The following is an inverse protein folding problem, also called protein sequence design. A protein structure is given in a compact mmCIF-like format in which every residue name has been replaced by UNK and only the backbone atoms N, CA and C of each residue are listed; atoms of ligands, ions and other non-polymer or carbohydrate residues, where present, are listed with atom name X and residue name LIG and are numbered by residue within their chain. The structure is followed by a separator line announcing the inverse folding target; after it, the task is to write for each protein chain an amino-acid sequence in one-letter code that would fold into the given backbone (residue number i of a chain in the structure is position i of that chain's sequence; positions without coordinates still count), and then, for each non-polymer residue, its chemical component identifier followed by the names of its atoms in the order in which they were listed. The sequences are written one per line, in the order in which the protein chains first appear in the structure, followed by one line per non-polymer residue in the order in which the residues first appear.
data_IF_799783528878
#
_entry.id   IF_799783528878
#
_cell.length_a   1.000
_cell.length_b   1.000
_cell.length_c   1.000
_cell.angle_alpha   90.00
_cell.angle_beta   90.00
_cell.angle_gamma   90.00
#
_symmetry.space_group_name_H-M   'P 1'
#
loop_
_entity.id
_entity.type
_entity.pdbx_description
1 polymer ?
#
# COMPACT_ATOMS: atom_id res chain seq x y z
N UNK A 1 -12.01 -44.64 -27.84
CA UNK A 1 -12.73 -44.69 -26.29
C UNK A 1 -12.40 -43.08 -26.17
N UNK A 2 -13.51 -42.86 -26.19
CA UNK A 2 -14.52 -41.18 -25.03
C UNK A 2 -13.01 -40.22 -24.74
N UNK A 3 -12.67 -38.96 -25.15
CA UNK A 3 -13.42 -38.12 -25.15
C UNK A 3 -14.31 -37.96 -24.30
N UNK A 4 -14.25 -37.40 -23.21
CA UNK A 4 -14.99 -36.54 -21.91
C UNK A 4 -14.11 -35.70 -21.20
N UNK A 5 -14.31 -34.85 -20.89
CA UNK A 5 -13.14 -33.62 -19.86
C UNK A 5 -13.33 -32.59 -19.97
N UNK A 6 -13.93 -31.75 -20.97
CA UNK A 6 -13.97 -30.39 -20.76
C UNK A 6 -15.41 -29.59 -21.10
N UNK A 7 -16.46 -30.52 -20.03
CA UNK A 7 -17.92 -29.83 -19.80
C UNK A 7 -18.47 -30.14 -18.70
N UNK A 8 -17.65 -29.06 -18.01
CA UNK A 8 -18.64 -28.93 -16.60
C UNK A 8 -18.28 -27.44 -16.29
N UNK A 9 -17.51 -26.35 -16.75
CA UNK A 9 -17.80 -24.78 -16.75
C UNK A 9 -18.87 -24.03 -17.22
N UNK A 10 -19.97 -24.45 -18.03
CA UNK A 10 -21.04 -23.66 -18.43
C UNK A 10 -22.70 -24.00 -18.13
N UNK A 11 -22.80 -24.48 -16.91
CA UNK A 11 -24.47 -24.86 -16.38
C UNK A 11 -24.08 -24.36 -15.20
N UNK A 12 -23.90 -23.06 -14.88
CA UNK A 12 -24.65 -22.39 -13.67
C UNK A 12 -25.18 -20.89 -13.90
N UNK A 13 -25.88 -20.85 -14.95
CA UNK A 13 -26.19 -19.27 -15.77
C UNK A 13 -27.36 -19.46 -16.87
N UNK A 14 -28.29 -20.56 -15.92
CA UNK A 14 -29.93 -19.90 -16.46
C UNK A 14 -31.23 -20.10 -15.46
N UNK A 15 -31.53 -19.04 -14.80
CA UNK A 15 -32.55 -19.36 -13.84
C UNK A 15 -33.61 -18.38 -14.73
N UNK A 16 -34.37 -18.38 -15.06
CA UNK A 16 -35.53 -17.79 -15.77
C UNK A 16 -35.71 -16.52 -14.76
N UNK A 17 -36.33 -15.50 -15.69
CA UNK A 17 -36.53 -14.07 -15.10
C UNK A 17 -38.11 -14.08 -16.15
N UNK A 18 -39.06 -14.51 -15.49
CA UNK A 18 -40.62 -14.07 -15.85
C UNK A 18 -40.57 -12.60 -15.70
N UNK A 19 -40.56 -11.64 -16.44
CA UNK A 19 -40.97 -10.60 -15.83
C UNK A 19 -42.51 -10.39 -15.73
N UNK A 20 -43.02 -10.05 -14.58
CA UNK A 20 -44.20 -9.06 -14.04
C UNK A 20 -44.24 -7.96 -14.13
N UNK A 21 -44.68 -7.11 -15.13
CA UNK A 21 -45.03 -5.90 -15.33
C UNK A 21 -44.94 -4.76 -13.68
N UNK A 22 -44.52 -3.84 -13.69
CA UNK A 22 -44.99 -3.21 -12.16
C UNK A 22 -45.82 -1.88 -12.24
N UNK A 23 -46.85 -2.52 -11.68
CA UNK A 23 -47.77 -1.34 -11.17
C UNK A 23 -47.20 -0.35 -10.47
N UNK A 24 -47.50 0.83 -11.07
CA UNK A 24 -47.06 2.68 -10.79
C UNK A 24 -47.70 3.03 -9.79
N UNK A 25 -47.29 2.48 -8.23
CA UNK A 25 -47.88 2.72 -7.08
C UNK A 25 -46.56 4.31 -6.80
N UNK A 26 -46.70 5.15 -6.07
CA UNK A 26 -46.07 6.18 -6.03
C UNK A 26 -44.78 5.91 -5.07
N UNK A 27 -43.68 5.60 -5.78
CA UNK A 27 -42.36 5.99 -4.78
C UNK A 27 -41.22 7.11 -5.39
N UNK A 28 -41.24 7.87 -3.88
CA UNK A 28 -40.12 9.26 -4.07
C UNK A 28 -39.12 8.71 -3.11
N UNK A 29 -40.17 8.11 -1.57
CA UNK A 29 -38.70 8.05 -0.73
C UNK A 29 -38.00 6.50 -0.79
N UNK A 30 -38.64 5.50 -1.35
CA UNK A 30 -37.63 3.57 -1.51
C UNK A 30 -37.11 4.30 -2.95
N UNK A 31 -37.65 4.98 -4.08
CA UNK A 31 -36.14 5.07 -4.93
C UNK A 31 -35.32 5.86 -4.38
N UNK A 32 -34.91 7.05 -3.26
CA UNK A 32 -34.23 7.18 -3.26
C UNK A 32 -33.05 6.23 -2.14
N UNK A 33 -34.13 5.77 -1.06
CA UNK A 33 -32.83 4.79 -0.27
C UNK A 33 -32.54 3.55 -1.50
N UNK A 34 -33.06 3.13 -2.43
CA UNK A 34 -32.46 2.18 -3.24
C UNK A 34 -31.71 2.98 -3.82
N UNK A 35 -31.38 4.09 -4.82
CA UNK A 35 -30.18 4.47 -4.95
C UNK A 35 -29.03 4.74 -3.98
N UNK A 36 -29.20 5.14 -2.73
CA UNK A 36 -27.98 5.49 -1.83
C UNK A 36 -27.69 3.75 -1.57
N UNK A 37 -28.29 2.97 -1.22
CA UNK A 37 -28.03 1.82 -1.14
C UNK A 37 -27.25 0.68 -2.14
N UNK A 38 -27.56 0.97 -3.39
CA UNK A 38 -26.73 1.00 -4.46
C UNK A 38 -25.71 1.57 -4.49
N UNK A 39 -25.62 2.90 -4.67
CA UNK A 39 -23.69 3.82 -4.25
C UNK A 39 -23.19 3.32 -3.06
N UNK A 40 -23.47 2.83 -2.12
CA UNK A 40 -22.80 2.40 -0.93
C UNK A 40 -22.37 0.94 -1.33
N UNK A 41 -23.25 -0.04 -1.51
CA UNK A 41 -22.36 -0.88 -2.32
C UNK A 41 -21.73 -1.03 -3.49
N UNK A 42 -21.84 0.12 -4.34
CA UNK A 42 -20.73 0.22 -5.28
C UNK A 42 -19.46 0.72 -4.49
N UNK A 43 -19.98 1.47 -3.79
CA UNK A 43 -18.72 2.17 -3.37
C UNK A 43 -17.50 1.26 -2.24
N UNK A 44 -18.04 0.19 -1.87
CA UNK A 44 -17.88 -0.63 -1.38
C UNK A 44 -16.97 -1.94 -2.35
N UNK A 45 -17.55 -1.78 -3.06
CA UNK A 45 -17.05 -3.08 -4.02
C UNK A 45 -15.84 -2.28 -4.90
N UNK A 46 -15.74 -1.09 -5.21
CA UNK A 46 -14.66 -0.55 -5.73
C UNK A 46 -13.65 -0.22 -4.93
N UNK A 47 -13.94 -0.17 -3.30
CA UNK A 47 -12.96 -0.58 -2.37
C UNK A 47 -12.41 -1.56 -2.39
N UNK A 48 -13.24 -2.34 -2.60
CA UNK A 48 -13.16 -4.11 -2.74
C UNK A 48 -13.12 -4.88 -1.45
N UNK A 49 -14.63 -4.49 -1.16
CA UNK A 49 -15.22 -5.25 0.21
C UNK A 49 -16.49 -5.71 -0.91
N UNK A 50 -16.90 -7.17 -0.79
CA UNK A 50 -18.53 -7.32 -0.81
C UNK A 50 -18.73 -7.25 0.23
N UNK A 51 -20.30 -6.16 0.34
CA UNK A 51 -20.48 -6.24 1.85
C UNK A 51 -21.62 -6.64 1.89
N UNK A 52 -22.04 -7.04 3.15
CA UNK A 52 -23.38 -8.09 3.48
C UNK A 52 -23.72 -6.99 5.04
N UNK A 53 -24.98 -8.09 5.00
CA UNK A 53 -25.73 -7.24 6.24
C UNK A 53 -24.57 -6.65 7.31
N UNK A 54 -23.84 -7.66 8.41
CA UNK A 54 -23.15 -6.92 9.37
C UNK A 54 -21.64 -7.13 8.68
N UNK A 55 -21.70 -7.55 7.87
CA UNK A 55 -19.92 -8.35 7.69
C UNK A 55 -19.58 -7.84 6.06
N UNK A 56 -18.71 -7.21 5.55
CA UNK A 56 -17.93 -6.77 4.43
C UNK A 56 -16.56 -7.79 4.26
N UNK A 57 -16.54 -8.39 3.81
CA UNK A 57 -15.67 -9.97 3.05
C UNK A 57 -14.78 -9.04 1.77
N UNK A 58 -13.56 -8.93 2.40
CA UNK A 58 -12.23 -8.28 1.70
C UNK A 58 -11.72 -9.01 0.89
N UNK A 59 -11.94 -8.70 -0.34
CA UNK A 59 -11.65 -9.60 -2.02
C UNK A 59 -10.04 -9.54 -2.25
N UNK A 60 -9.12 -8.85 -1.54
CA UNK A 60 -7.95 -8.81 -1.11
C UNK A 60 -7.42 -9.63 -0.95
N UNK A 61 -7.68 -10.40 0.05
CA UNK A 61 -7.43 -11.85 0.28
C UNK A 61 -7.76 -12.89 -0.14
N UNK A 62 -8.22 -13.05 -1.06
CA UNK A 62 -9.26 -14.42 -1.95
C UNK A 62 -7.81 -15.35 -2.67
N UNK A 63 -6.57 -14.37 -3.43
CA UNK A 63 -6.05 -14.87 -4.14
C UNK A 63 -4.46 -13.55 -4.16
N UNK A 64 -3.82 -14.08 -3.71
CA UNK A 64 -2.50 -13.25 -4.18
C UNK A 64 -1.24 -14.32 -4.39
N UNK A 65 -0.33 -13.40 -5.10
CA UNK A 65 1.05 -14.50 -5.51
C UNK A 65 1.84 -13.24 -5.14
N UNK A 66 3.19 -13.74 -4.58
CA UNK A 66 4.76 -13.81 -4.41
C UNK A 66 5.58 -14.57 -4.97
N UNK A 67 6.69 -14.52 -4.81
CA UNK A 67 7.88 -15.50 -5.49
C UNK A 67 8.47 -16.28 -4.04
N UNK A 68 7.56 -15.69 -2.97
CA UNK A 68 8.09 -16.67 -1.34
C UNK A 68 7.35 -17.57 -1.32
N UNK A 69 5.67 -16.88 -1.58
CA UNK A 69 4.70 -17.86 -1.13
C UNK A 69 3.91 -18.71 -2.33
N UNK A 70 4.17 -18.14 -3.56
CA UNK A 70 3.85 -18.72 -4.50
C UNK A 70 1.98 -18.43 -4.85
N UNK A 71 1.02 -19.23 -4.85
CA UNK A 71 -0.30 -18.63 -5.07
C UNK A 71 -0.71 -18.78 -2.59
N UNK A 72 -1.13 -17.70 -2.63
CA UNK A 72 -1.63 -17.67 -1.80
C UNK A 72 -3.42 -17.28 -1.79
N UNK A 73 -4.01 -18.44 -0.91
CA UNK A 73 -5.11 -18.17 -0.73
C UNK A 73 -5.91 -17.69 0.63
N UNK A 74 -7.13 -16.84 0.85
CA UNK A 74 -7.71 -16.39 1.88
C UNK A 74 -8.72 -16.08 1.65
N UNK A 75 -9.08 -15.86 3.31
CA UNK A 75 -10.56 -15.20 3.21
C UNK A 75 -10.42 -13.77 4.31
N UNK A 76 -10.80 -13.01 4.23
CA UNK A 76 -10.68 -11.58 5.09
C UNK A 76 -12.05 -11.07 4.92
N UNK A 77 -12.01 -9.95 6.45
CA UNK A 77 -13.46 -9.37 6.23
C UNK A 77 -13.42 -8.30 7.69
N UNK A 78 -14.30 -7.63 7.67
CA UNK A 78 -14.22 -6.93 8.81
C UNK A 78 -16.13 -6.47 9.16
N UNK A 79 -16.52 -5.98 10.05
CA UNK A 79 -17.95 -5.84 10.56
C UNK A 79 -18.16 -4.49 10.37
N UNK A 80 -19.16 -4.51 9.62
CA UNK A 80 -19.63 -3.04 9.43
C UNK A 80 -20.32 -1.80 10.01
N UNK A 81 -20.96 -0.89 9.56
CA UNK A 81 -21.50 0.11 10.42
C UNK A 81 -22.96 -0.07 11.24
N UNK A 82 -23.53 -1.17 10.14
CA UNK A 82 -25.22 -1.82 10.76
C UNK A 82 -24.64 -2.76 11.79
N UNK A 83 -23.78 -3.77 11.82
CA UNK A 83 -23.08 -4.46 12.76
C UNK A 83 -23.21 -3.63 14.35
N UNK A 84 -22.37 -2.62 14.11
CA UNK A 84 -21.85 -1.89 15.81
C UNK A 84 -21.57 -0.56 15.17
N UNK A 85 -21.98 0.83 15.51
CA UNK A 85 -21.31 2.14 15.38
C UNK A 85 -19.67 2.29 16.39
N UNK A 86 -19.88 1.14 17.38
CA UNK A 86 -19.06 1.40 18.58
C UNK A 86 -18.03 0.31 18.48
N UNK A 87 -18.30 -0.74 18.01
CA UNK A 87 -17.31 -1.80 17.77
C UNK A 87 -16.83 -2.47 16.50
N UNK A 88 -15.78 -2.36 16.35
CA UNK A 88 -15.26 -3.15 14.44
C UNK A 88 -14.54 -4.23 15.03
N UNK A 89 -15.09 -4.92 14.59
CA UNK A 89 -13.84 -6.22 14.40
C UNK A 89 -13.69 -7.04 13.16
N UNK A 90 -12.05 -7.66 12.70
CA UNK A 90 -11.81 -7.68 11.56
C UNK A 90 -10.82 -8.88 11.92
N UNK A 91 -10.27 -9.36 10.59
CA UNK A 91 -9.42 -10.32 10.22
C UNK A 91 -9.40 -10.87 8.98
N UNK A 92 -8.39 -11.74 8.73
CA UNK A 92 -8.14 -12.68 7.69
C UNK A 92 -7.26 -13.99 8.33
N UNK A 93 -7.69 -15.18 7.24
CA UNK A 93 -6.42 -15.96 7.61
C UNK A 93 -6.34 -16.31 6.42
N UNK A 94 -5.09 -16.96 5.46
CA UNK A 94 -4.74 -17.62 4.11
C UNK A 94 -3.92 -18.05 4.47
N UNK A 95 -3.81 -19.09 3.41
CA UNK A 95 -2.69 -20.39 3.37
C UNK A 95 -1.50 -20.16 1.94
N UNK A 96 -0.09 -20.60 2.33
CA UNK A 96 0.34 -20.50 1.16
C UNK A 96 0.88 -21.53 0.76
N UNK A 97 0.76 -21.77 -0.35
CA UNK A 97 1.03 -23.63 -0.69
C UNK A 97 2.75 -23.51 -0.97
N UNK A 98 3.39 -22.26 -1.23
CA UNK A 98 5.06 -22.61 -1.41
C UNK A 98 5.27 -23.10 -0.07
N UNK A 99 5.48 -21.97 1.21
CA UNK A 99 5.81 -21.96 2.21
C UNK A 99 5.23 -22.84 3.32
N UNK A 100 3.78 -23.61 2.86
CA UNK A 100 2.81 -24.07 3.94
C UNK A 100 1.97 -23.91 4.84
N UNK A 101 2.63 -22.38 4.93
CA UNK A 101 2.31 -21.81 6.47
C UNK A 101 0.92 -20.87 6.34
N UNK A 102 0.33 -20.71 7.63
CA UNK A 102 -0.91 -20.03 7.67
C UNK A 102 -0.39 -18.40 7.87
N UNK A 103 -0.85 -17.40 7.16
CA UNK A 103 -1.14 -16.26 7.87
C UNK A 103 -2.37 -15.45 8.05
N UNK A 104 -2.36 -14.85 8.85
CA UNK A 104 -3.62 -14.26 9.79
C UNK A 104 -3.08 -13.05 10.29
N UNK A 105 -4.35 -12.36 10.56
CA UNK A 105 -4.50 -11.27 11.65
C UNK A 105 -5.70 -11.10 12.08
N UNK A 106 -5.74 -11.16 13.77
CA UNK A 106 -6.93 -10.54 14.14
C UNK A 106 -6.98 -9.64 14.82
N UNK A 107 -8.18 -8.35 14.35
CA UNK A 107 -8.18 -7.25 14.61
C UNK A 107 -9.13 -6.74 15.77
N UNK A 108 -9.00 -5.66 16.66
CA UNK A 108 -10.55 -5.22 16.66
C UNK A 108 -10.35 -3.28 17.66
N UNK A 109 -11.16 -3.01 17.24
CA UNK A 109 -11.79 -1.22 17.65
C UNK A 109 -12.56 -1.11 18.65
N UNK A 110 -12.37 -0.24 19.21
CA UNK A 110 -13.72 0.14 20.34
C UNK A 110 -13.27 1.55 20.04
N UNK A 111 -14.92 2.15 19.85
CA UNK A 111 -15.16 3.83 19.55
C UNK A 111 -14.96 4.14 21.02
N UNK A 112 -14.26 5.09 21.61
CA UNK A 112 -14.22 5.83 22.92
C UNK A 112 -14.69 7.00 22.88
N UNK A 113 -14.73 7.47 21.90
CA UNK A 113 -15.56 9.22 21.50
C UNK A 113 -15.74 9.22 20.67
N UNK A 114 -17.17 9.82 20.41
CA UNK A 114 -17.87 9.94 18.50
C UNK A 114 -17.41 11.19 18.32
N UNK A 115 -17.26 12.82 19.52
CA UNK A 115 -17.37 13.85 18.99
C UNK A 115 -15.65 13.80 18.22
N UNK A 116 -14.93 13.28 18.30
CA UNK A 116 -13.36 13.54 17.99
C UNK A 116 -13.20 12.09 17.57
N UNK A 117 -14.14 10.86 17.02
CA UNK A 117 -13.73 10.27 16.35
C UNK A 117 -12.85 9.03 16.61
N UNK A 118 -12.53 9.38 18.06
CA UNK A 118 -11.57 8.18 19.20
C UNK A 118 -11.58 6.96 18.46
N UNK A 119 -10.98 6.06 18.76
CA UNK A 119 -11.13 4.66 18.77
C UNK A 119 -9.50 3.76 19.54
N UNK A 120 -9.65 3.23 20.18
CA UNK A 120 -8.92 2.57 20.88
C UNK A 120 -8.93 1.13 19.92
N UNK A 121 -7.85 0.65 19.56
CA UNK A 121 -7.23 -0.94 18.23
C UNK A 121 -6.84 -1.39 18.87
N UNK A 122 -6.94 -2.50 18.72
CA UNK A 122 -5.59 -3.64 19.02
C UNK A 122 -5.61 -4.68 18.13
N UNK A 123 -4.32 -4.97 17.45
CA UNK A 123 -4.20 -6.45 16.42
C UNK A 123 -2.99 -7.23 17.28
N UNK A 124 -3.39 -8.33 16.62
CA UNK A 124 -2.39 -9.64 16.79
C UNK A 124 -2.10 -9.81 15.41
N UNK A 125 -1.13 -9.61 14.46
CA UNK A 125 -0.83 -10.32 13.16
C UNK A 125 0.56 -11.26 13.06
N UNK A 126 0.18 -12.53 12.05
CA UNK A 126 1.20 -13.36 11.95
C UNK A 126 1.35 -13.40 10.32
N UNK A 127 2.42 -12.64 9.51
CA UNK A 127 2.48 -12.62 8.55
C UNK A 127 3.47 -12.30 7.55
N UNK A 128 3.74 -12.01 6.56
CA UNK A 128 5.08 -11.27 5.96
C UNK A 128 4.86 -9.92 5.49
N UNK A 129 6.42 -9.25 5.86
CA UNK A 129 6.82 -8.21 5.60
C UNK A 129 7.83 -7.72 4.76
N UNK A 130 7.59 -6.49 3.66
CA UNK A 130 8.71 -6.49 2.37
C UNK A 130 9.99 -5.60 3.41
N UNK A 131 11.12 -6.13 3.45
CA UNK A 131 11.87 -5.17 4.07
C UNK A 131 12.41 -4.35 4.03
N UNK A 132 12.44 -3.32 5.08
CA UNK A 132 12.55 -1.65 4.42
C UNK A 132 11.92 -0.93 4.12
N UNK A 133 10.99 -1.60 3.96
CA UNK A 133 9.69 -0.69 3.46
C UNK A 133 9.12 0.18 4.41
N UNK A 134 8.59 1.29 3.72
CA UNK A 134 8.04 2.52 4.66
C UNK A 134 6.55 2.61 4.75
N UNK A 135 6.02 2.06 6.11
CA UNK A 135 4.78 2.72 6.17
C UNK A 135 3.83 3.80 7.42
N UNK A 136 2.81 3.99 7.06
CA UNK A 136 2.53 5.25 7.90
C UNK A 136 0.90 4.47 8.48
N UNK A 137 1.22 4.74 10.17
CA UNK A 137 0.41 3.85 10.66
C UNK A 137 -1.14 4.48 10.27
N UNK A 138 -1.48 5.61 9.85
CA UNK A 138 -2.31 6.46 9.40
C UNK A 138 -3.03 6.23 8.17
N UNK A 139 -1.91 5.45 7.53
CA UNK A 139 -2.66 5.08 6.04
C UNK A 139 -4.07 4.51 5.64
N UNK A 140 -4.36 5.02 4.70
CA UNK A 140 -5.59 4.16 4.78
C UNK A 140 -5.46 3.35 3.29
N UNK A 141 -6.43 2.06 3.50
CA UNK A 141 -6.43 1.05 2.84
C UNK A 141 -6.26 1.75 1.10
N UNK A 142 -5.35 1.33 0.40
CA UNK A 142 -5.74 1.22 -1.11
C UNK A 142 -5.98 -0.48 -1.53
N UNK A 143 -7.34 -0.08 -2.00
CA UNK A 143 -7.58 -1.15 -2.95
C UNK A 143 -6.93 -1.75 -4.18
N UNK A 144 -6.34 -2.61 -4.21
CA UNK A 144 -6.30 -2.89 -5.60
C UNK A 144 -6.19 -5.05 -5.62
N UNK A 145 -6.67 -5.37 -6.77
CA UNK A 145 -7.12 -6.63 -7.03
C UNK A 145 -5.67 -7.45 -7.38
N UNK A 146 -4.75 -6.86 -8.23
CA UNK A 146 -3.46 -6.77 -8.45
C UNK A 146 -2.20 -6.11 -8.25
N UNK A 147 -1.81 -6.45 -6.89
CA UNK A 147 -0.30 -5.81 -6.87
C UNK A 147 0.89 -6.36 -7.10
N UNK A 148 1.02 -5.89 -8.69
CA UNK A 148 1.67 -6.44 -9.50
C UNK A 148 3.64 -6.34 -9.01
N UNK A 149 3.68 -5.50 -7.94
CA UNK A 149 4.92 -5.51 -7.55
C UNK A 149 5.60 -6.71 -6.46
N UNK A 150 4.31 -7.13 -5.95
CA UNK A 150 4.64 -8.04 -5.14
C UNK A 150 4.98 -9.50 -5.41
N UNK A 151 4.57 -9.44 -6.72
CA UNK A 151 5.32 -10.82 -7.92
C UNK A 151 7.19 -10.61 -7.60
N UNK A 152 7.54 -9.25 -7.09
CA UNK A 152 8.77 -9.78 -7.85
C UNK A 152 9.96 -9.42 -6.59
N UNK A 153 9.33 -8.84 -5.85
CA UNK A 153 9.79 -8.67 -4.20
C UNK A 153 10.60 -10.22 -3.52
N UNK A 154 11.37 -10.36 -3.05
CA UNK A 154 12.05 -11.54 -3.09
C UNK A 154 12.61 -11.20 -1.34
N UNK A 155 12.88 -9.89 -0.54
CA UNK A 155 13.25 -10.25 0.51
C UNK A 155 12.02 -9.58 1.29
N UNK A 156 11.55 -10.80 2.22
CA UNK A 156 10.75 -10.70 3.19
C UNK A 156 11.47 -10.65 4.61
N UNK A 157 10.34 -10.79 5.79
CA UNK A 157 10.75 -10.78 6.85
C UNK A 157 9.23 -11.57 7.49
N UNK A 158 9.07 -12.53 8.01
CA UNK A 158 7.83 -12.97 8.88
C UNK A 158 8.10 -12.01 10.35
N UNK A 159 6.63 -11.38 10.22
CA UNK A 159 6.50 -11.47 11.93
C UNK A 159 5.27 -11.27 12.68
N UNK A 160 5.41 -11.44 14.43
CA UNK A 160 4.50 -11.73 14.80
C UNK A 160 4.38 -10.49 15.97
N UNK A 161 3.36 -9.75 15.37
CA UNK A 161 3.34 -8.25 15.97
C UNK A 161 1.66 -8.15 16.73
N UNK A 162 1.83 -8.32 17.98
CA UNK A 162 1.13 -7.60 18.86
C UNK A 162 0.96 -5.84 18.71
N UNK A 163 -0.27 -5.51 18.67
CA UNK A 163 -0.55 -3.78 18.60
C UNK A 163 -1.49 -3.29 19.70
N UNK A 164 -1.19 -2.30 20.17
CA UNK A 164 -2.79 -1.50 20.83
C UNK A 164 -2.20 -0.24 20.48
N UNK A 165 -3.09 0.59 19.90
CA UNK A 165 -3.35 2.08 19.82
C UNK A 165 -4.23 2.79 20.22
N UNK A 166 -4.42 4.32 20.00
CA UNK A 166 -5.38 5.03 20.18
C UNK A 166 -5.32 6.01 19.07
N UNK A 167 -6.30 6.29 18.12
CA UNK A 167 -6.30 6.68 16.94
C UNK A 167 -7.77 8.35 17.34
N UNK A 168 -7.67 9.16 16.67
CA UNK A 168 -7.79 10.29 17.26
C UNK A 168 -7.68 11.27 16.02
N UNK A 169 -9.10 12.09 15.87
CA UNK A 169 -9.37 13.31 15.07
C UNK A 169 -8.88 14.82 16.30
N UNK A 170 -7.56 15.47 16.43
CA UNK A 170 -7.28 16.09 17.17
C UNK A 170 -8.07 17.45 16.81
N UNK A 171 -8.38 17.44 15.46
CA UNK A 171 -9.17 18.54 14.68
C UNK A 171 -9.75 18.13 13.54
N UNK A 172 -11.23 18.91 13.01
CA UNK A 172 -11.20 18.32 11.51
C UNK A 172 -10.06 17.97 10.66
N UNK A 173 -8.94 19.08 10.75
CA UNK A 173 -7.74 18.78 9.58
C UNK A 173 -6.41 17.98 10.34
N UNK A 174 -6.42 16.80 11.59
CA UNK A 174 -5.89 16.97 12.10
C UNK A 174 -5.80 15.39 12.60
N UNK A 175 -5.47 14.28 11.75
CA UNK A 175 -5.70 12.92 12.37
C UNK A 175 -4.23 12.53 13.42
N UNK A 176 -4.74 12.04 14.56
CA UNK A 176 -3.39 11.63 15.15
C UNK A 176 -3.67 10.05 15.55
N UNK A 177 -2.36 9.20 15.52
CA UNK A 177 -2.67 7.56 16.48
C UNK A 177 -1.80 7.49 17.22
N UNK A 178 -1.37 7.49 18.01
CA UNK A 178 -0.45 6.40 18.80
C UNK A 178 -0.63 4.95 19.07
N UNK A 179 1.05 4.41 18.92
CA UNK A 179 0.46 3.12 18.51
C UNK A 179 1.49 2.66 19.47
N UNK A 180 1.54 0.96 20.56
CA UNK A 180 2.82 0.89 20.83
C UNK A 180 1.99 -0.70 20.31
N UNK A 181 3.87 -1.42 20.32
CA UNK A 181 3.82 -2.52 19.33
C UNK A 181 4.84 -3.59 20.00
N UNK A 182 4.98 -4.70 20.16
CA UNK A 182 5.72 -5.48 20.43
C UNK A 182 5.54 -6.98 19.20
N UNK A 183 6.99 -7.26 18.68
CA UNK A 183 7.19 -8.16 17.54
C UNK A 183 8.23 -8.72 17.30
N UNK A 184 8.39 -10.33 16.84
CA UNK A 184 9.11 -11.03 17.05
C UNK A 184 9.40 -10.91 15.59
N UNK A 185 10.54 -10.88 14.85
CA UNK A 185 10.54 -11.09 13.31
C UNK A 185 12.17 -11.71 12.89
N UNK A 186 11.63 -12.50 11.84
CA UNK A 186 12.64 -13.74 11.20
C UNK A 186 12.33 -13.13 9.67
N UNK A 187 13.73 -12.94 9.48
CA UNK A 187 14.48 -12.82 8.28
C UNK A 187 13.89 -13.71 7.37
N UNK A 188 12.94 -13.66 6.25
CA UNK A 188 13.23 -15.30 5.26
C UNK A 188 14.28 -15.79 4.78
N UNK A 189 15.01 -15.09 4.54
CA UNK A 189 16.45 -14.88 3.59
C UNK A 189 17.50 -14.69 4.58
N UNK A 190 19.04 -15.09 4.49
CA UNK A 190 20.48 -15.43 5.05
C UNK A 190 20.45 -13.79 5.40
N UNK A 191 20.42 -13.14 6.68
CA UNK A 191 20.63 -12.11 7.59
C UNK A 191 20.79 -12.31 9.11
N UNK A 192 22.04 -11.43 9.20
CA UNK A 192 22.47 -11.46 10.63
C UNK A 192 22.80 -10.00 10.84
N UNK A 193 22.36 -9.43 11.69
CA UNK A 193 22.79 -7.94 12.22
C UNK A 193 23.59 -8.10 13.71
N UNK A 194 25.17 -7.57 13.36
CA UNK A 194 26.04 -7.20 14.13
C UNK A 194 25.83 -6.41 15.30
N UNK A 195 25.32 -6.68 16.19
CA UNK A 195 26.06 -5.53 17.87
C UNK A 195 26.33 -6.30 18.71
N UNK A 196 26.87 -5.49 19.41
CA UNK A 196 28.06 -5.58 20.62
C UNK A 196 28.65 -7.33 20.64
N UNK A 197 29.24 -7.71 19.41
CA UNK A 197 29.51 -8.99 19.30
C UNK A 197 28.78 -9.72 18.74
N UNK A 198 27.31 -9.61 19.15
CA UNK A 198 26.36 -10.75 18.74
C UNK A 198 26.04 -10.37 17.71
N UNK A 199 25.36 -11.84 16.48
CA UNK A 199 24.68 -12.13 15.60
C UNK A 199 22.84 -12.63 15.95
N UNK A 200 22.47 -11.14 15.42
CA UNK A 200 21.00 -11.39 15.53
C UNK A 200 20.30 -11.83 13.96
N UNK A 201 20.16 -13.14 14.19
CA UNK A 201 19.26 -13.97 12.11
C UNK A 201 17.57 -13.57 13.08
N UNK A 202 17.58 -13.63 14.30
CA UNK A 202 15.93 -13.23 14.54
C UNK A 202 15.88 -12.55 15.93
N UNK A 203 14.80 -11.64 16.11
CA UNK A 203 14.88 -10.61 17.08
C UNK A 203 13.40 -9.80 17.43
N UNK A 204 13.95 -9.90 19.04
CA UNK A 204 12.03 -9.03 19.17
C UNK A 204 12.51 -7.47 19.04
N UNK A 205 11.60 -6.46 18.67
CA UNK A 205 11.38 -5.03 18.60
C UNK A 205 9.73 -4.48 19.17
N UNK A 206 10.05 -4.02 20.58
CA UNK A 206 9.39 -3.28 21.07
C UNK A 206 9.22 -1.58 21.05
N UNK A 207 8.29 -1.38 20.23
CA UNK A 207 7.95 0.16 19.74
C UNK A 207 6.51 0.99 20.28
N UNK A 208 7.06 1.97 20.14
CA UNK A 208 6.09 3.44 20.20
C UNK A 208 6.36 4.43 19.18
N UNK A 209 5.02 4.10 18.49
CA UNK A 209 5.00 5.12 17.25
C UNK A 209 3.70 6.59 17.62
N UNK A 210 4.45 7.48 17.42
CA UNK A 210 3.52 8.61 17.20
C UNK A 210 3.40 8.97 15.79
N UNK A 211 2.13 9.24 15.67
CA UNK A 211 1.68 9.83 13.85
C UNK A 211 0.91 10.79 13.53
N UNK A 212 1.08 11.94 12.91
CA UNK A 212 0.28 12.88 12.53
C UNK A 212 0.00 13.01 11.56
N UNK A 213 -1.30 13.17 10.71
CA UNK A 213 -1.46 13.32 9.42
C UNK A 213 -2.19 14.65 9.54
N UNK A 214 -1.52 15.86 8.66
CA UNK A 214 -2.64 17.29 8.56
C UNK A 214 -2.74 17.27 7.21
N UNK A 215 -4.15 17.93 7.22
CA UNK A 215 -4.68 18.14 5.97
C UNK A 215 -5.22 19.69 6.38
N UNK A 216 -4.10 21.01 5.75
CA UNK A 216 -4.74 22.00 6.79
C UNK A 216 -5.65 22.92 5.16
N UNK A 217 -5.55 22.38 4.06
CA UNK A 217 -6.16 22.82 3.16
C UNK A 217 -7.38 22.34 2.87
N UNK A 218 -7.94 21.24 3.38
CA UNK A 218 -8.77 20.71 3.30
C UNK A 218 -9.93 21.30 4.03
N UNK A 219 -11.48 21.40 3.41
CA UNK A 219 -12.55 21.62 3.73
C UNK A 219 -13.51 20.39 4.03
N UNK A 220 -14.01 20.40 5.86
CA UNK A 220 -14.66 19.31 6.32
C UNK A 220 -16.03 19.72 6.72
N UNK A 221 -17.63 19.71 5.94
CA UNK A 221 -18.33 19.49 6.73
C UNK A 221 -18.70 18.38 7.82
N UNK A 222 -19.31 19.50 8.93
CA UNK A 222 -20.22 19.15 10.10
C UNK A 222 -21.28 17.91 9.74
N UNK A 223 -20.96 16.79 9.84
CA UNK A 223 -21.81 15.40 10.06
C UNK A 223 -21.95 14.90 11.03
N UNK A 224 -23.37 14.26 11.27
CA UNK A 224 -23.82 13.91 12.87
C UNK A 224 -22.97 12.96 13.42
N UNK A 225 -21.67 12.97 12.77
CA UNK A 225 -20.45 12.20 13.56
C UNK A 225 -19.50 12.26 13.22
N UNK A 226 -18.12 11.32 12.15
CA UNK A 226 -16.62 11.61 11.57
C UNK A 226 -17.44 12.97 11.11
N UNK A 227 -16.81 14.20 10.58
CA UNK A 227 -16.24 15.26 9.51
C UNK A 227 -15.98 14.54 8.38
N UNK A 228 -16.69 14.81 7.57
CA UNK A 228 -16.74 14.59 5.63
C UNK A 228 -15.88 15.49 5.50
N UNK A 229 -14.96 14.80 4.96
CA UNK A 229 -13.76 15.82 3.57
C UNK A 229 -14.81 16.06 2.42
N UNK A 230 -14.95 17.05 2.28
CA UNK A 230 -15.91 17.63 1.30
C UNK A 230 -14.84 18.38 -0.24
N UNK A 231 -14.19 18.83 0.07
CA UNK A 231 -12.84 19.19 -1.00
C UNK A 231 -11.71 19.15 -0.34
N UNK A 232 -10.89 18.18 -1.49
CA UNK A 232 -9.46 17.93 -0.79
C UNK A 232 -8.61 19.04 -1.04
N UNK A 233 -7.59 19.40 -0.15
CA UNK A 233 -7.02 20.42 -0.36
C UNK A 233 -5.51 19.69 -0.19
N UNK A 234 -4.40 20.83 -0.53
CA UNK A 234 -3.06 20.19 -0.60
C UNK A 234 -2.30 21.43 -0.70
N UNK A 235 -1.21 21.22 0.06
CA UNK A 235 -0.45 19.78 0.46
C UNK A 235 -1.30 18.93 1.80
N UNK A 236 -0.83 17.73 1.22
CA UNK A 236 -1.53 16.78 2.75
C UNK A 236 0.17 16.99 3.46
N UNK A 237 -0.04 16.15 4.66
CA UNK A 237 1.34 16.52 5.69
C UNK A 237 1.68 15.27 6.50
N UNK A 238 1.92 14.26 6.43
CA UNK A 238 2.14 12.71 6.94
C UNK A 238 3.76 12.75 8.21
N UNK A 239 3.45 12.82 9.18
CA UNK A 239 4.79 12.91 10.24
C UNK A 239 4.87 11.78 11.48
N UNK A 240 5.55 10.70 11.36
CA UNK A 240 5.68 9.81 12.35
C UNK A 240 6.99 9.43 12.94
N UNK A 241 7.12 9.75 14.46
CA UNK A 241 8.48 9.20 15.19
C UNK A 241 8.01 7.28 15.58
N UNK A 242 8.60 6.86 15.47
CA UNK A 242 8.97 5.81 16.13
C UNK A 242 10.42 5.58 16.85
N UNK A 243 9.89 5.39 17.94
CA UNK A 243 10.88 4.89 19.04
C UNK A 243 11.07 3.04 19.40
N UNK A 244 11.96 2.30 19.13
CA UNK A 244 12.23 0.61 19.65
C UNK A 244 12.93 0.99 20.95
N UNK A 245 12.94 0.44 21.63
CA UNK A 245 13.24 0.29 23.21
C UNK A 245 13.89 -1.07 23.42
N UNK A 246 14.99 -1.75 24.08
CA UNK A 246 15.86 -2.21 24.53
C UNK A 246 15.40 -2.93 25.66
N UNK A 247 15.38 -3.75 26.13
CA UNK A 247 14.84 -4.49 27.88
C UNK A 247 13.88 -3.96 27.85
N UNK A 248 12.45 -3.77 26.90
CA UNK A 248 11.14 -3.63 26.75
C UNK A 248 10.34 -4.76 26.66
N UNK A 249 9.82 -5.80 27.19
CA UNK A 249 9.22 -6.88 26.38
C UNK A 249 9.94 -7.45 25.66
N UNK A 250 11.01 -8.15 26.24
CA UNK A 250 12.44 -8.43 25.47
C UNK A 250 12.81 -7.77 24.22
N UNK A 251 12.55 -6.58 23.67
CA UNK A 251 12.84 -5.90 22.69
C UNK A 251 14.71 -5.83 22.56
N UNK A 252 15.24 -6.06 21.35
CA UNK A 252 17.14 -6.61 21.14
C UNK A 252 17.24 -4.75 20.85
N UNK A 253 16.76 -4.06 20.20
CA UNK A 253 16.99 -2.92 19.34
C UNK A 253 16.56 -1.45 20.41
N UNK A 254 17.18 -0.75 20.19
CA UNK A 254 17.46 0.85 20.70
C UNK A 254 17.72 1.69 19.34
N UNK A 255 16.50 2.23 19.01
CA UNK A 255 16.74 3.29 17.84
C UNK A 255 15.34 4.08 17.74
N UNK A 256 15.55 5.30 16.94
CA UNK A 256 14.83 6.24 16.98
C UNK A 256 14.12 6.37 14.67
N UNK A 257 13.30 6.51 14.86
CA UNK A 257 12.65 7.15 13.22
C UNK A 257 11.82 7.97 13.07
N UNK A 258 12.35 8.95 12.18
CA UNK A 258 11.56 10.11 11.74
C UNK A 258 11.25 9.86 10.42
N UNK A 259 9.51 9.62 10.32
CA UNK A 259 9.39 9.89 8.60
C UNK A 259 8.75 10.99 8.80
N UNK A 260 8.66 11.05 7.33
CA UNK A 260 7.80 12.54 6.54
C UNK A 260 7.40 12.41 5.44
N UNK A 261 6.11 12.37 5.12
CA UNK A 261 5.71 12.25 3.82
C UNK A 261 4.55 13.93 3.21
N UNK A 262 4.68 14.30 2.46
CA UNK A 262 4.10 15.07 1.53
C UNK A 262 3.57 14.82 0.27
N UNK A 263 2.47 15.33 0.59
CA UNK A 263 1.60 15.41 -1.13
C UNK A 263 1.30 16.63 -1.67
N UNK A 264 1.94 17.08 -2.94
CA UNK A 264 1.26 18.03 -3.51
C UNK A 264 0.34 17.97 -4.54
N UNK A 265 -0.57 18.87 -4.93
CA UNK A 265 -1.04 18.44 -6.41
C UNK A 265 -1.88 19.59 -6.71
N UNK A 266 -1.05 20.43 -7.85
CA UNK A 266 -1.92 21.63 -8.60
C UNK A 266 -2.68 21.04 -9.75
N UNK A 267 -4.08 21.57 -9.88
CA UNK A 267 -5.29 21.49 -10.60
C UNK A 267 -4.71 23.03 -11.45
N UNK A 268 -4.23 22.86 -12.81
CA UNK A 268 -4.37 23.51 -13.68
C UNK A 268 -5.70 23.54 -14.82
N UNK A 269 -5.74 24.72 -15.53
CA UNK A 269 -7.18 24.75 -16.39
C UNK A 269 -6.90 23.78 -17.07
N UNK A 270 -7.58 23.41 -17.88
CA UNK A 270 -8.24 22.67 -19.61
C UNK A 270 -7.92 21.41 -18.63
N UNK A 271 -8.04 20.31 -17.69
CA UNK A 271 -8.21 18.82 -17.31
C UNK A 271 -6.65 18.44 -17.03
N UNK A 272 -5.76 19.61 -16.88
CA UNK A 272 -4.26 18.97 -16.13
C UNK A 272 -3.81 19.11 -14.78
N UNK A 273 -3.21 18.59 -14.54
CA UNK A 273 -2.80 18.53 -13.23
C UNK A 273 -1.21 18.01 -13.15
N UNK A 274 -0.18 18.79 -11.65
CA UNK A 274 1.00 18.09 -11.55
C UNK A 274 0.72 17.91 -10.20
N UNK A 275 1.56 16.82 -9.51
CA UNK A 275 1.36 16.53 -8.61
C UNK A 275 3.10 15.65 -7.86
N UNK A 276 3.17 16.24 -6.92
CA UNK A 276 4.69 15.97 -6.29
C UNK A 276 4.29 15.39 -4.66
N UNK A 277 5.29 14.41 -4.58
CA UNK A 277 5.41 13.31 -3.17
C UNK A 277 6.86 13.66 -3.01
N UNK A 278 7.04 13.93 -1.86
CA UNK A 278 8.39 14.07 -1.16
C UNK A 278 7.80 13.29 0.35
N UNK A 279 8.75 12.10 0.19
CA UNK A 279 9.01 11.24 1.13
C UNK A 279 10.52 11.16 1.58
N UNK A 280 10.63 11.28 3.05
CA UNK A 280 11.94 10.75 3.71
C UNK A 280 12.07 10.41 5.50
N UNK A 281 12.93 10.12 5.47
CA UNK A 281 13.15 9.31 6.42
C UNK A 281 14.67 8.96 7.19
N UNK A 282 14.47 9.33 8.60
CA UNK A 282 15.95 8.58 8.89
C UNK A 282 15.73 7.97 10.08
N UNK A 283 17.13 6.97 10.52
CA UNK A 283 16.66 6.31 11.47
C UNK A 283 17.86 6.39 12.36
N UNK A 284 18.05 6.48 13.25
CA UNK A 284 19.31 6.72 14.70
C UNK A 284 19.75 5.89 15.52
N UNK A 285 20.46 5.06 15.78
CA UNK A 285 20.63 4.15 16.73
C UNK A 285 20.77 2.76 16.32
N UNK A 286 20.88 1.63 16.80
CA UNK A 286 21.05 0.45 16.62
C UNK A 286 19.57 -0.21 15.79
N UNK A 287 19.92 -0.13 14.20
CA UNK A 287 18.37 0.03 13.58
C UNK A 287 18.47 -1.57 12.44
N UNK A 288 18.05 -2.84 12.65
CA UNK A 288 18.14 -3.96 11.77
C UNK A 288 17.62 -3.43 10.21
N UNK A 289 17.91 -4.09 9.47
CA UNK A 289 18.43 -3.61 7.89
C UNK A 289 16.34 -3.70 7.45
N UNK A 290 15.44 -4.98 8.25
CA UNK A 290 14.03 -4.94 8.26
C UNK A 290 13.32 -3.60 8.44
N UNK A 291 13.92 -2.93 9.01
CA UNK A 291 13.31 -1.55 9.75
C UNK A 291 14.21 -0.18 9.21
N UNK A 292 14.59 -0.78 7.87
CA UNK A 292 15.63 0.80 7.64
C UNK A 292 14.59 0.88 6.33
N UNK A 293 15.52 1.70 5.24
CA UNK A 293 14.67 2.03 4.09
C UNK A 293 14.89 2.01 3.19
N UNK A 294 14.28 1.23 2.07
CA UNK A 294 14.59 1.12 0.79
C UNK A 294 13.54 2.43 -0.27
N UNK A 295 14.27 2.37 -1.48
CA UNK A 295 13.22 3.86 -2.20
C UNK A 295 12.49 3.16 -3.26
N UNK A 296 11.52 2.12 -2.47
CA UNK A 296 10.29 1.69 -3.26
C UNK A 296 10.55 1.29 -4.42
N UNK A 297 11.75 0.13 -5.20
CA UNK A 297 11.69 -0.42 -5.98
C UNK A 297 11.14 -0.98 -7.23
N UNK A 298 11.18 -0.82 -8.31
CA UNK A 298 9.91 -1.98 -8.73
C UNK A 298 10.45 -2.34 -9.90
N UNK A 299 12.21 -2.73 -10.51
CA UNK A 299 12.63 -3.44 -11.81
C UNK A 299 13.02 -4.78 -10.97
N UNK A 300 13.05 -5.99 -11.81
CA UNK A 300 13.82 -6.94 -11.88
C UNK A 300 14.92 -7.42 -12.60
N UNK A 301 15.64 -8.05 -12.13
CA UNK A 301 17.10 -8.77 -12.52
C UNK A 301 16.52 -9.68 -13.06
N UNK A 302 16.11 -9.24 -14.83
CA UNK A 302 15.67 -10.36 -15.40
C UNK A 302 17.37 -9.97 -16.92
N UNK A 303 16.95 -10.69 -17.73
CA UNK A 303 18.16 -10.30 -18.79
C UNK A 303 17.75 -9.55 -19.58
N UNK A 304 16.18 -9.49 -20.26
CA UNK A 304 15.70 -8.87 -21.35
C UNK A 304 14.55 -7.99 -20.91
N UNK A 305 14.38 -7.22 -21.69
CA UNK A 305 13.23 -5.61 -21.06
C UNK A 305 12.03 -6.03 -20.80
N UNK A 306 11.77 -7.25 -21.81
CA UNK A 306 10.92 -8.23 -22.32
C UNK A 306 10.34 -8.78 -20.98
N UNK A 307 11.13 -9.58 -20.74
CA UNK A 307 10.91 -10.44 -19.18
C UNK A 307 10.98 -9.37 -18.10
N UNK A 308 11.21 -8.33 -18.07
CA UNK A 308 10.95 -6.98 -17.60
C UNK A 308 9.55 -6.26 -17.40
N UNK A 309 9.20 -6.67 -17.76
CA UNK A 309 8.05 -6.21 -18.15
C UNK A 309 6.93 -6.34 -17.50
N UNK A 310 6.71 -5.29 -16.96
CA UNK A 310 5.70 -5.60 -15.90
C UNK A 310 4.42 -4.72 -15.10
N UNK A 311 3.62 -4.24 -14.41
CA UNK A 311 2.76 -3.21 -14.18
C UNK A 311 4.03 -2.31 -13.23
N UNK A 312 4.00 -0.96 -14.04
CA UNK A 312 4.12 0.41 -12.98
C UNK A 312 3.94 0.95 -11.83
N UNK A 313 4.41 0.33 -10.48
CA UNK A 313 3.39 1.44 -9.59
C UNK A 313 3.28 2.84 -9.32
N UNK A 314 2.09 2.89 -8.41
CA UNK A 314 2.10 4.45 -8.69
C UNK A 314 2.79 5.35 -8.44
N UNK A 315 3.81 4.91 -7.04
CA UNK A 315 4.76 6.12 -6.71
C UNK A 315 5.85 5.08 -6.80
N UNK A 316 6.42 4.22 -7.54
CA UNK A 316 8.02 3.22 -7.20
C UNK A 316 8.76 3.69 -8.23
N UNK A 317 9.89 3.42 -8.22
CA UNK A 317 11.27 3.67 -8.97
C UNK A 317 10.88 2.29 -10.25
N UNK A 318 11.14 2.89 -10.95
CA UNK A 318 10.09 1.99 -12.18
C UNK A 318 11.64 1.01 -12.92
N UNK A 319 13.10 1.33 -12.50
CA UNK A 319 14.08 1.35 -13.23
C UNK A 319 15.27 0.83 -12.41
N UNK A 320 14.71 1.21 -10.79
CA UNK A 320 15.16 0.51 -9.67
C UNK A 320 15.12 -0.97 -9.40
N UNK A 321 16.13 -1.61 -9.35
CA UNK A 321 15.97 -3.12 -9.14
C UNK A 321 15.65 -3.35 -7.73
N UNK A 322 15.27 -4.36 -7.24
CA UNK A 322 15.21 -4.53 -5.96
C UNK A 322 16.10 -4.88 -5.29
N UNK A 323 16.06 -4.50 -3.76
CA UNK A 323 17.40 -4.75 -3.06
C UNK A 323 18.59 -4.08 -3.30
N UNK A 324 18.86 -3.36 -4.28
CA UNK A 324 19.40 -2.45 -5.10
C UNK A 324 20.13 -1.37 -3.90
N UNK A 325 19.33 -0.85 -3.52
CA UNK A 325 19.41 0.54 -2.02
C UNK A 325 18.73 -0.15 -1.15
N UNK A 326 19.76 0.22 0.19
CA UNK A 326 18.74 0.21 0.95
C UNK A 326 19.69 1.48 1.62
N UNK A 327 19.24 2.12 3.05
CA UNK A 327 19.55 3.50 3.35
C UNK A 327 19.10 3.82 5.07
N UNK A 328 19.82 4.15 5.86
CA UNK A 328 19.31 4.91 6.97
C UNK A 328 18.76 6.04 6.91
N UNK A 329 19.09 6.83 6.06
CA UNK A 329 18.33 7.84 5.62
C UNK A 329 18.24 8.16 4.40
N UNK A 330 16.57 8.69 4.20
CA UNK A 330 16.60 8.08 2.67
C UNK A 330 15.77 10.22 1.98
N UNK A 331 15.69 10.23 1.29
CA UNK A 331 14.81 10.86 0.41
C UNK A 331 14.26 10.72 -0.68
N UNK A 332 12.92 10.90 -1.19
CA UNK A 332 12.75 10.49 -2.46
C UNK A 332 11.54 11.75 -3.04
N UNK A 333 11.75 12.24 -3.85
CA UNK A 333 11.25 13.72 -4.50
C UNK A 333 10.79 12.70 -5.97
N UNK A 334 9.28 12.71 -6.38
CA UNK A 334 8.32 12.15 -7.59
C UNK A 334 7.99 13.31 -7.64
N UNK A 335 7.92 13.77 -9.30
CA UNK A 335 6.89 14.69 -9.87
C UNK A 335 6.42 14.05 -10.92
N UNK A 336 4.92 13.94 -10.96
CA UNK A 336 3.69 13.75 -12.43
C UNK A 336 3.41 14.65 -12.83
N UNK A 337 3.41 15.03 -14.45
CA UNK A 337 2.73 15.82 -14.63
C UNK A 337 1.75 15.33 -15.82
N UNK A 338 0.61 15.50 -15.64
CA UNK A 338 -1.07 14.80 -16.28
C UNK A 338 -1.05 15.62 -17.15
N UNK A 339 -1.18 15.48 -18.35
CA UNK A 339 -1.96 16.47 -19.57
C UNK A 339 -3.13 16.06 -19.75
N UNK A 340 -3.81 17.14 -20.66
CA UNK A 340 -5.34 16.80 -20.79
C UNK A 340 -5.63 15.43 -21.62
N UNK A 341 -6.18 14.86 -21.58
CA UNK A 341 -6.64 13.14 -22.36
C UNK A 341 -7.01 13.61 -23.72
N UNK A 342 -6.19 13.16 -24.92
CA UNK A 342 -6.31 13.22 -26.05
C UNK A 342 -7.65 13.29 -26.52
N UNK A 343 -8.72 12.26 -26.09
CA UNK A 343 -10.15 12.23 -26.54
C UNK A 343 -10.59 11.36 -25.21
N UNK A 344 -11.98 11.52 -25.40
CA UNK A 344 -12.45 10.66 -24.40
C UNK A 344 -13.94 9.54 -24.65
N UNK A 345 -14.01 8.59 -24.41
CA UNK A 345 -14.64 7.47 -24.96
C UNK A 345 -15.17 6.49 -23.51
N UNK A 346 -16.15 5.82 -24.37
CA UNK A 346 -16.87 4.75 -22.96
C UNK A 346 -15.71 3.93 -22.46
N UNK A 347 -14.48 3.48 -23.46
CA UNK A 347 -13.44 2.35 -22.85
C UNK A 347 -12.16 2.72 -22.99
N UNK A 348 -11.86 4.08 -23.67
CA UNK A 348 -10.72 4.55 -23.95
C UNK A 348 -10.69 6.40 -23.60
N UNK A 349 -9.83 6.92 -22.59
CA UNK A 349 -9.24 8.47 -21.99
C UNK A 349 -7.97 8.02 -22.45
N UNK A 350 -7.30 8.06 -23.24
CA UNK A 350 -5.40 8.00 -23.29
C UNK A 350 -5.32 9.38 -23.06
N UNK A 351 -4.19 9.37 -22.54
CA UNK A 351 -3.77 10.39 -21.06
C UNK A 351 -1.82 10.48 -21.03
N UNK A 352 -1.44 11.38 -21.46
CA UNK A 352 -0.02 11.27 -21.43
C UNK A 352 0.42 11.85 -19.80
N UNK A 353 1.54 11.72 -19.53
CA UNK A 353 2.07 12.30 -18.18
C UNK A 353 2.95 11.59 -18.78
N UNK A 354 4.30 13.00 -17.49
CA UNK A 354 5.76 12.77 -17.92
C UNK A 354 6.01 12.40 -16.20
N UNK A 355 6.79 11.53 -15.79
CA UNK A 355 7.39 11.40 -14.54
C UNK A 355 8.70 11.91 -14.42
N UNK A 356 8.97 12.09 -13.47
CA UNK A 356 10.63 12.65 -13.09
C UNK A 356 11.14 11.96 -11.58
N UNK A 357 11.58 11.09 -10.98
CA UNK A 357 11.91 10.74 -9.44
C UNK A 357 13.43 10.85 -9.24
N UNK A 358 13.68 11.08 -8.06
CA UNK A 358 14.69 11.74 -7.65
C UNK A 358 14.78 11.00 -5.80
N UNK A 359 15.81 9.77 -5.58
CA UNK A 359 16.30 9.69 -4.87
C UNK A 359 17.51 9.45 -4.20
N UNK A 360 17.64 10.15 -2.80
CA UNK A 360 19.18 10.37 -2.85
C UNK A 360 18.70 9.44 -0.97
N UNK A 361 19.99 9.02 -0.37
CA UNK A 361 19.96 8.00 0.76
C UNK A 361 21.71 7.79 1.17
N UNK A 362 22.06 7.47 2.19
CA UNK A 362 23.15 6.91 3.11
C UNK A 362 22.90 5.65 4.20
N UNK A 363 23.99 4.96 4.48
CA UNK A 363 23.88 4.21 5.26
C UNK A 363 25.07 4.39 6.06
N UNK A 364 25.40 4.68 7.10
CA UNK A 364 26.56 5.02 8.66
C UNK A 364 27.18 3.41 8.69
N UNK A 365 26.16 2.36 9.08
CA UNK A 365 27.09 1.04 9.25
C UNK A 365 26.82 -0.13 8.71
N UNK A 366 26.88 0.52 7.50
CA UNK A 366 26.57 -0.89 6.53
C UNK A 366 27.28 -2.18 6.45
N UNK A 367 28.53 -2.06 7.60
CA UNK A 367 28.77 -3.72 7.40
C UNK A 367 28.28 -3.87 8.83
N UNK A 368 27.55 -3.70 9.52
CA UNK A 368 26.56 -4.89 10.78
C UNK A 368 25.70 -5.29 10.57
N UNK A 369 25.27 -5.44 8.94
CA UNK A 369 24.10 -5.99 8.44
C UNK A 369 24.81 -7.26 7.29
N UNK A 370 24.98 -8.64 7.59
CA UNK A 370 25.63 -9.88 7.08
C UNK A 370 24.42 -10.13 6.57
N UNK A 371 24.94 -11.25 5.08
CA UNK A 371 24.18 -12.45 4.78
C UNK A 371 23.57 -11.38 3.21
N UNK A 372 23.89 -10.20 2.91
CA UNK A 372 23.13 -9.59 1.59
C UNK A 372 24.29 -8.38 1.01
N UNK A 373 24.29 -8.47 -0.10
CA UNK A 373 24.95 -7.45 -1.00
C UNK A 373 23.94 -6.39 -1.53
N UNK A 374 24.13 -5.30 -0.99
CA UNK A 374 23.77 -3.99 -1.78
C UNK A 374 24.32 -2.99 -1.64
N UNK A 375 23.73 -1.94 -2.12
CA UNK A 375 24.38 -0.40 -2.58
C UNK A 375 23.96 0.96 -1.42
N UNK A 376 24.40 1.71 -1.56
CA UNK A 376 23.69 3.28 -0.81
C UNK A 376 23.43 4.30 -2.13
N UNK A 377 22.73 4.67 -1.86
CA UNK A 377 22.24 6.04 -2.43
C UNK A 377 22.84 7.07 -2.44
N UNK A 378 23.79 7.67 -1.86
CA UNK A 378 24.69 8.27 -1.41
C UNK A 378 25.20 9.93 -2.96
N UNK A 379 24.88 9.28 -4.28
CA UNK A 379 25.39 10.08 -5.15
C UNK A 379 24.56 10.74 -6.11
N UNK A 380 23.00 10.53 -5.37
CA UNK A 380 21.68 10.70 -6.05
C UNK A 380 21.21 9.69 -7.13
N UNK A 381 20.21 9.32 -6.91
CA UNK A 381 19.60 8.35 -8.45
C UNK A 381 18.48 9.29 -8.82
N UNK A 382 18.45 9.08 -10.35
CA UNK A 382 17.30 9.80 -11.15
C UNK A 382 16.77 8.96 -12.13
N UNK A 383 15.74 8.86 -12.41
CA UNK A 383 14.88 8.48 -13.21
C UNK A 383 13.87 9.64 -13.73
N UNK A 384 13.47 9.54 -15.29
CA UNK A 384 12.66 9.91 -15.98
C UNK A 384 11.85 9.08 -17.42
N UNK A 385 10.31 9.27 -17.19
CA UNK A 385 9.70 8.35 -17.86
C UNK A 385 8.10 9.17 -18.36
N UNK A 386 8.19 8.69 -19.61
CA UNK A 386 6.53 8.90 -20.25
C UNK A 386 5.89 7.96 -19.98
N UNK A 387 4.38 8.21 -19.30
CA UNK A 387 3.52 7.09 -19.30
C UNK A 387 2.17 7.49 -20.23
N UNK A 388 1.61 6.47 -21.37
CA UNK A 388 0.28 6.91 -21.61
C UNK A 388 -0.78 6.20 -21.31
N UNK A 389 -1.37 6.45 -20.55
CA UNK A 389 -2.56 6.03 -19.64
C UNK A 389 -3.90 5.71 -19.98
N UNK A 390 -4.42 4.90 -19.91
CA UNK A 390 -5.86 5.07 -20.14
C UNK A 390 -5.99 4.40 -21.85
N UNK A 391 -5.39 3.86 -22.67
CA UNK A 391 -5.62 3.59 -23.80
C UNK A 391 -6.50 2.32 -24.13
N UNK A 392 -6.71 1.44 -23.36
CA UNK A 392 -8.23 0.56 -23.39
C UNK A 392 -8.48 -0.02 -22.23
N UNK A 393 -9.61 0.02 -21.82
CA UNK A 393 -10.16 -0.13 -20.32
C UNK A 393 -9.36 0.04 -19.13
N UNK A 394 -9.10 1.21 -19.44
CA UNK A 394 -8.06 2.09 -17.91
C UNK A 394 -6.46 1.09 -18.31
N UNK A 395 -6.21 -0.14 -18.78
CA UNK A 395 -4.82 0.13 -19.28
C UNK A 395 -3.85 1.37 -19.81
N UNK A 396 -2.53 0.95 -20.05
CA UNK A 396 -1.77 1.94 -20.47
C UNK A 396 0.16 1.43 -20.44
N UNK A 397 0.54 1.95 -20.88
CA UNK A 397 2.23 1.72 -21.06
C UNK A 397 2.98 2.88 -20.22
N UNK A 398 4.24 2.56 -19.97
CA UNK A 398 4.72 3.40 -19.13
C UNK A 398 6.36 3.02 -19.93
N UNK A 399 7.38 3.90 -20.16
CA UNK A 399 8.38 3.93 -20.85
C UNK A 399 9.42 4.82 -19.57
N UNK A 400 10.12 4.49 -18.94
CA UNK A 400 10.97 4.93 -18.16
C UNK A 400 13.03 4.69 -18.34
N UNK A 401 13.55 5.71 -18.12
CA UNK A 401 15.31 5.93 -18.03
C UNK A 401 15.84 5.98 -17.06
N UNK A 402 16.80 5.31 -16.40
CA UNK A 402 17.49 6.15 -15.53
C UNK A 402 19.12 6.16 -15.93
N UNK A 403 19.33 7.61 -15.25
CA UNK A 403 20.43 8.29 -15.74
C UNK A 403 21.62 8.94 -14.41
N UNK A 404 22.09 9.58 -14.74
CA UNK A 404 23.41 10.35 -14.18
C UNK A 404 24.06 9.33 -13.05
N UNK A 405 24.20 9.59 -11.47
CA UNK A 405 25.71 8.86 -11.01
C UNK A 405 25.65 7.02 -10.82
N UNK A 406 24.42 6.71 -10.88
CA UNK A 406 23.74 5.12 -10.83
C UNK A 406 23.17 4.44 -12.20
N UNK A 407 23.80 5.38 -13.54
CA UNK A 407 23.85 4.77 -14.57
C UNK A 407 24.24 3.48 -14.99
N UNK A 408 24.08 2.42 -15.37
CA UNK A 408 24.40 1.06 -15.60
C UNK A 408 25.51 0.88 -17.00
N UNK A 409 25.74 -0.03 -17.24
CA UNK A 409 26.96 -0.23 -18.49
C UNK A 409 26.51 -0.42 -19.94
N UNK A 410 24.94 -1.11 -19.57
CA UNK A 410 24.61 -1.86 -20.37
C UNK A 410 22.76 -0.88 -20.77
N UNK A 411 23.04 -0.38 -21.39
CA UNK A 411 21.56 1.00 -22.18
C UNK A 411 20.34 0.18 -21.60
N UNK A 412 20.33 -0.90 -21.94
CA UNK A 412 18.53 -1.64 -21.89
C UNK A 412 18.38 -2.33 -20.44
N UNK A 413 19.48 -2.03 -19.55
CA UNK A 413 19.51 -2.04 -17.75
C UNK A 413 19.23 -0.84 -17.53
N UNK A 414 18.85 -0.19 -18.20
CA UNK A 414 18.65 1.48 -17.81
C UNK A 414 17.10 2.04 -18.32
N UNK A 415 16.71 1.03 -19.03
CA UNK A 415 15.07 1.03 -19.41
C UNK A 415 14.28 0.17 -18.49
N UNK A 416 12.94 0.28 -18.32
CA UNK A 416 11.86 -0.25 -17.74
C UNK A 416 10.76 0.22 -18.95
N UNK A 417 10.44 -0.42 -19.30
CA UNK A 417 8.76 -0.73 -19.99
C UNK A 417 7.99 -1.60 -19.35
N UNK A 418 6.76 -0.88 -19.09
CA UNK A 418 5.50 -1.53 -18.01
C UNK A 418 4.10 -1.48 -18.29
N UNK A 419 3.03 -1.53 -17.96
CA UNK A 419 2.06 -1.92 -18.17
C UNK A 419 1.26 -1.07 -17.34
N UNK A 420 0.60 0.21 -17.53
CA UNK A 420 0.40 1.12 -16.15
C UNK A 420 -1.67 0.48 -16.54
N UNK A 421 -2.18 0.61 -15.35
CA UNK A 421 -3.39 0.15 -14.98
C UNK A 421 -4.66 1.69 -14.10
N UNK A 422 -4.96 2.33 -14.78
CA UNK A 422 -5.65 3.68 -13.90
C UNK A 422 -7.16 3.36 -14.23
N UNK A 423 -8.22 2.74 -13.03
CA UNK A 423 -9.75 2.76 -13.34
C UNK A 423 -9.68 4.54 -12.36
N UNK A 424 -10.32 5.19 -13.20
CA UNK A 424 -10.52 6.69 -13.11
C UNK A 424 -11.97 6.39 -13.25
N UNK A 425 -12.97 5.90 -12.29
CA UNK A 425 -14.48 5.86 -12.75
C UNK A 425 -15.07 7.48 -12.39
#
# INVERSE_FOLDING_TARGET
MHKLGFTVFLLFFTVFCEAQLPTLAKESDSVAKDSIIKLDYLSSLLNGYFPTNYFDFDIKYLLKYNQYEAIRLGLGGTTNNHFSKKLRLGGYVAYAFKDHNFKFSVNGSVRVNEKKNTWLKAAYTSDLQETASTAFVVDGRVFQLFEPRLLNIDLFYHHQTTSIGLQNDLSPHLLSEIQLANSFIEPTYNYGYILNNHIYSTYHISTAIVCLQWSPFSIFERTTGRPRETVVGYPKFTFQATKSFSDVLDGDFNFIKFDFRTFFKFVHNNKTNTEFILTSGIALGDTPLTHLYHAYPNNITKETILQRFTVAGLNSFETMYFNEFFSDKFLTLQGRHYFKPFYESKWSKPQLAIVSRFALGNMKNKARHLGLSFDTLEKGYFESGIELNKLLFGFGLSFTYRYGSYHLSHEADNMALKFTFNITL
#
